data_IF_219113606848
#
_entry.id   IF_219113606848
#
_cell.length_a   1.000
_cell.length_b   1.000
_cell.length_c   1.000
_cell.angle_alpha   90.00
_cell.angle_beta   90.00
_cell.angle_gamma   90.00
#
_symmetry.space_group_name_H-M   'P 1'
#
loop_
_entity.id
_entity.type
_entity.pdbx_description
1 polymer ?
#
# COMPACT_ATOMS: atom_id res chain seq x y z
N UNK A 1 -3.12 -16.84 3.19
CA UNK A 1 -2.05 -16.16 3.30
C UNK A 1 -2.08 -15.56 4.65
N UNK A 2 -0.90 -15.55 5.53
CA UNK A 2 -0.82 -14.76 6.59
C UNK A 2 -0.38 -13.99 6.57
N UNK A 3 -0.66 -12.68 6.66
CA UNK A 3 -0.01 -11.09 6.51
C UNK A 3 0.10 -10.39 8.23
N UNK A 4 1.23 -10.00 8.29
CA UNK A 4 1.86 -9.73 9.29
C UNK A 4 1.97 -8.23 9.60
N UNK A 5 1.79 -7.53 11.02
CA UNK A 5 1.53 -6.27 11.16
C UNK A 5 3.22 -5.86 11.98
N UNK A 6 3.80 -4.42 11.36
CA UNK A 6 5.21 -4.25 12.00
C UNK A 6 4.40 -3.82 13.58
N UNK A 7 6.30 -4.02 14.23
CA UNK A 7 5.92 -4.24 15.96
C UNK A 7 4.99 -2.86 16.37
N UNK A 8 4.77 -1.86 15.78
CA UNK A 8 4.12 -0.56 16.65
C UNK A 8 2.78 -0.36 16.27
N UNK A 9 2.31 -1.16 15.45
CA UNK A 9 0.58 -0.74 15.09
C UNK A 9 0.08 -1.46 15.80
N UNK A 10 -1.09 -0.22 16.64
CA UNK A 10 -2.12 -0.68 17.37
C UNK A 10 -3.59 -1.11 16.58
N UNK A 11 -3.79 0.09 15.44
CA UNK A 11 -5.02 -0.24 15.15
C UNK A 11 -4.35 -0.21 13.32
N UNK A 12 -5.81 -1.00 12.49
CA UNK A 12 -5.56 -1.29 11.04
C UNK A 12 -6.91 -1.05 10.42
N UNK A 13 -7.12 -1.01 9.15
CA UNK A 13 -8.80 -1.35 9.30
C UNK A 13 -8.48 -2.69 8.56
N UNK A 14 -9.50 -3.45 7.95
CA UNK A 14 -9.75 -4.80 7.77
C UNK A 14 -11.36 -4.72 6.77
N UNK A 15 -11.66 -4.92 6.08
CA UNK A 15 -12.84 -4.81 5.29
C UNK A 15 -13.99 -3.67 5.64
N UNK A 16 -14.13 -2.27 5.57
CA UNK A 16 -14.28 -1.16 6.14
C UNK A 16 -14.38 -1.21 7.35
N UNK A 17 -13.56 -1.36 8.40
CA UNK A 17 -13.84 -1.63 9.95
C UNK A 17 -12.04 -0.86 9.98
N UNK A 18 -12.13 0.11 11.45
CA UNK A 18 -11.17 0.14 11.66
C UNK A 18 -11.20 -1.18 13.28
N UNK A 19 -9.77 -1.85 13.09
CA UNK A 19 -9.72 -2.99 14.46
C UNK A 19 -8.20 -2.52 15.01
N UNK A 20 -8.46 -3.12 16.08
CA UNK A 20 -7.28 -3.40 16.40
C UNK A 20 -6.74 -4.82 16.27
N UNK A 21 -5.30 -4.24 15.90
CA UNK A 21 -4.23 -5.20 15.78
C UNK A 21 -4.69 -6.72 16.62
N UNK A 22 -4.06 -7.52 16.32
CA UNK A 22 -4.67 -8.99 17.14
C UNK A 22 -3.38 -9.35 17.64
N UNK A 23 -3.26 -9.90 19.08
CA UNK A 23 -2.27 -9.99 19.55
C UNK A 23 -0.81 -10.60 18.88
N UNK A 24 -1.83 -11.84 18.12
CA UNK A 24 -0.90 -12.42 17.57
C UNK A 24 0.28 -11.83 16.11
N UNK A 25 -0.21 -10.32 16.08
CA UNK A 25 -0.04 -9.75 14.89
C UNK A 25 0.39 -10.03 14.00
N UNK A 26 -0.75 -10.39 13.49
CA UNK A 26 -1.38 -11.12 12.53
C UNK A 26 -2.85 -11.37 11.93
N UNK A 27 -3.08 -11.47 10.66
CA UNK A 27 -4.43 -11.45 10.13
C UNK A 27 -4.15 -12.62 8.83
N UNK A 28 -5.10 -13.34 8.43
CA UNK A 28 -5.52 -13.94 7.07
C UNK A 28 -5.85 -13.20 6.22
N UNK A 29 -5.43 -13.67 5.13
CA UNK A 29 -5.96 -12.85 3.62
C UNK A 29 -5.78 -13.83 2.23
N UNK A 30 -6.68 -13.98 1.36
CA UNK A 30 -6.97 -14.71 0.84
C UNK A 30 -5.50 -15.21 -0.64
N UNK A 31 -5.42 -16.43 -0.37
CA UNK A 31 -4.62 -16.90 -0.78
C UNK A 31 -4.65 -16.37 -2.81
N UNK A 32 -3.60 -16.60 -3.35
CA UNK A 32 -3.71 -16.24 -4.62
C UNK A 32 -4.15 -15.31 -5.04
N UNK A 33 -4.40 -14.05 -4.68
CA UNK A 33 -4.72 -12.77 -4.66
C UNK A 33 -4.33 -12.07 -6.10
N UNK A 34 -5.04 -11.38 -6.71
CA UNK A 34 -4.33 -10.26 -7.28
C UNK A 34 -4.43 -9.10 -6.34
N UNK A 35 -3.19 -8.36 -5.98
CA UNK A 35 -3.18 -7.26 -5.12
C UNK A 35 -2.81 -5.76 -5.78
N UNK A 36 -4.16 -5.00 -5.50
CA UNK A 36 -3.79 -3.49 -6.07
C UNK A 36 -3.33 -2.86 -4.57
N UNK A 37 -3.15 -1.60 -4.72
CA UNK A 37 -2.53 -1.10 -3.77
C UNK A 37 -2.36 0.67 -3.54
N UNK A 38 -2.33 1.19 -2.51
CA UNK A 38 -2.15 2.34 -2.73
C UNK A 38 -0.83 2.89 -1.25
N UNK A 39 0.14 3.48 -1.65
CA UNK A 39 0.92 4.10 0.15
C UNK A 39 0.49 5.51 -0.18
N UNK A 40 -0.05 6.30 1.30
CA UNK A 40 -0.13 7.41 1.25
C UNK A 40 0.61 7.81 2.15
N UNK A 41 0.93 9.07 2.35
CA UNK A 41 2.19 9.83 3.39
C UNK A 41 0.83 10.25 4.26
N UNK A 42 1.27 10.49 5.60
CA UNK A 42 0.83 11.17 6.29
C UNK A 42 1.32 11.78 7.32
N UNK A 43 1.29 13.00 7.48
CA UNK A 43 2.21 14.08 8.28
C UNK A 43 1.72 14.61 9.60
N UNK A 44 1.54 14.89 10.38
CA UNK A 44 1.15 15.27 11.75
C UNK A 44 -0.64 14.84 11.12
N UNK A 45 -0.62 14.14 11.76
CA UNK A 45 -2.15 13.09 11.37
C UNK A 45 -2.52 13.58 10.14
N UNK A 46 -2.53 14.73 9.26
CA UNK A 46 -2.96 14.55 7.97
C UNK A 46 -2.57 13.33 6.82
N UNK A 47 -3.25 12.49 5.93
CA UNK A 47 -3.35 12.13 4.84
C UNK A 47 -3.01 13.02 3.87
N UNK A 48 -1.64 12.86 2.73
CA UNK A 48 -1.95 13.69 1.55
C UNK A 48 -2.49 13.16 0.71
N UNK A 49 -3.40 14.33 -0.31
CA UNK A 49 -4.18 13.62 -1.11
C UNK A 49 -4.73 12.18 -0.97
N UNK A 50 -5.57 12.10 -0.25
CA UNK A 50 -6.16 11.02 0.13
C UNK A 50 -7.44 10.62 -0.90
N UNK A 51 -8.13 11.60 -1.49
CA UNK A 51 -9.18 11.28 -2.32
C UNK A 51 -8.43 10.96 -3.58
N UNK A 52 -7.56 11.44 -4.19
CA UNK A 52 -7.13 11.44 -5.36
C UNK A 52 -6.46 9.81 -5.04
N UNK A 53 -5.97 9.28 -3.97
CA UNK A 53 -5.00 7.65 -3.87
C UNK A 53 -6.42 7.07 -4.17
N UNK A 54 -7.52 7.54 -2.93
CA UNK A 54 -8.79 6.36 -3.28
C UNK A 54 -9.31 6.03 -4.56
N UNK A 55 -9.78 7.42 -5.31
CA UNK A 55 -9.70 7.12 -6.70
C UNK A 55 -9.10 6.78 -7.90
N UNK A 56 -7.68 6.78 -7.57
CA UNK A 56 -7.11 5.91 -8.17
C UNK A 56 -6.95 4.27 -8.23
N UNK A 57 -6.96 4.40 -6.77
CA UNK A 57 -7.15 2.87 -6.12
C UNK A 57 -8.47 1.94 -7.22
N UNK A 58 -9.61 3.07 -6.80
CA UNK A 58 -11.19 2.76 -7.70
C UNK A 58 -10.24 2.51 -9.29
N UNK A 59 -9.75 3.23 -9.63
CA UNK A 59 -9.67 3.67 -11.37
C UNK A 59 -8.61 1.60 -11.86
N UNK A 60 -7.46 1.61 -10.88
CA UNK A 60 -7.29 0.34 -10.76
C UNK A 60 -7.90 -0.67 -10.99
N UNK A 61 -8.83 -0.88 -10.10
CA UNK A 61 -9.98 -1.86 -9.92
C UNK A 61 -10.87 -2.40 -11.08
N UNK A 62 -11.39 -0.88 -11.50
CA UNK A 62 -12.01 -0.92 -12.65
C UNK A 62 -11.76 -1.14 -13.96
N UNK A 63 -10.40 -0.33 -14.20
CA UNK A 63 -9.27 -1.08 -15.44
C UNK A 63 -9.13 -2.39 -15.63
N UNK A 64 -9.17 -3.37 -14.04
CA UNK A 64 -8.83 -4.62 -13.92
C UNK A 64 -10.67 -5.69 -14.48
N UNK A 65 -11.47 -4.68 -14.22
CA UNK A 65 -12.78 -5.63 -14.58
C UNK A 65 -13.92 -5.67 -13.17
N UNK A 66 -13.06 -4.91 -12.35
CA UNK A 66 -13.30 -4.91 -10.58
C UNK A 66 -14.26 -4.00 -10.45
N UNK A 67 -15.13 -3.64 -9.86
CA UNK A 67 -16.37 -3.08 -9.38
C UNK A 67 -16.49 -3.00 -8.40
N UNK A 68 -15.73 -2.19 -6.85
CA UNK A 68 -16.08 -1.87 -5.85
C UNK A 68 -16.05 -0.20 -5.43
N UNK A 69 -17.31 -0.49 -3.94
CA UNK A 69 -17.27 0.62 -3.53
C UNK A 69 -16.34 0.66 -2.43
N UNK A 70 -15.78 2.10 -2.57
CA UNK A 70 -14.50 2.49 -1.34
C UNK A 70 -15.11 3.62 -1.09
N UNK A 71 -16.13 4.53 -0.93
CA UNK A 71 -16.39 5.95 -0.30
C UNK A 71 -16.45 5.51 1.01
N UNK A 72 -16.70 4.17 1.78
CA UNK A 72 -16.51 4.05 3.37
C UNK A 72 -14.99 4.27 3.56
N UNK A 73 -13.82 4.10 2.58
CA UNK A 73 -12.94 3.83 3.01
C UNK A 73 -11.76 5.29 3.42
N UNK A 74 -12.42 6.49 2.69
CA UNK A 74 -11.80 7.52 3.25
C UNK A 74 -12.36 7.63 4.87
N UNK A 75 -13.61 7.56 4.52
CA UNK A 75 -13.86 8.34 6.41
C UNK A 75 -13.04 7.17 7.30
N UNK A 76 -13.10 5.94 7.30
CA UNK A 76 -11.86 4.77 7.97
C UNK A 76 -10.66 5.70 7.91
N UNK A 77 -9.98 6.13 7.01
CA UNK A 77 -8.43 5.83 7.11
C UNK A 77 -8.55 7.63 8.48
N UNK A 78 -9.45 8.18 7.76
CA UNK A 78 -9.45 9.14 8.69
C UNK A 78 -9.46 8.95 10.05
N UNK A 79 -10.73 8.20 10.64
CA UNK A 79 -10.46 7.78 11.69
C UNK A 79 -9.24 6.26 12.24
N UNK A 80 -8.61 5.51 11.43
CA UNK A 80 -7.46 4.88 11.56
C UNK A 80 -6.26 5.99 11.92
N UNK A 81 -5.85 7.12 11.34
CA UNK A 81 -4.84 7.84 11.67
C UNK A 81 -5.10 8.70 12.74
N UNK A 82 -6.31 8.89 13.39
CA UNK A 82 -6.64 9.72 14.73
C UNK A 82 -6.23 8.53 15.57
N UNK A 83 -6.64 7.20 15.50
CA UNK A 83 -6.37 6.31 16.67
C UNK A 83 -4.86 5.98 16.67
N UNK A 84 -4.04 6.12 15.20
CA UNK A 84 -2.67 6.22 15.43
C UNK A 84 -1.94 7.19 15.50
N UNK A 85 -1.86 8.21 16.43
CA UNK A 85 -1.20 8.97 15.98
C UNK A 85 0.36 9.20 15.55
N UNK A 86 0.71 9.90 14.24
CA UNK A 86 1.89 9.77 14.35
C UNK A 86 2.32 11.01 13.71
N UNK A 87 3.96 11.55 13.75
CA UNK A 87 4.37 12.54 12.89
C UNK A 87 4.36 12.64 11.91
N UNK A 88 5.24 11.79 11.29
CA UNK A 88 5.28 11.11 9.97
C UNK A 88 5.42 9.56 9.63
N UNK A 89 4.49 9.28 8.35
CA UNK A 89 4.88 7.78 8.26
C UNK A 89 3.73 7.64 6.87
N UNK A 90 4.05 6.09 6.29
CA UNK A 90 3.12 6.01 5.11
C UNK A 90 2.34 5.11 6.06
N UNK A 91 1.14 5.11 5.15
CA UNK A 91 -0.25 4.29 5.39
C UNK A 91 0.08 3.50 3.83
N UNK A 92 -0.38 2.05 3.92
CA UNK A 92 -0.91 1.59 2.60
C UNK A 92 -1.89 0.88 2.96
N UNK A 93 -2.67 0.57 1.75
CA UNK A 93 -3.67 0.60 1.36
C UNK A 93 -3.68 -1.29 0.66
N UNK A 94 -3.49 -2.05 1.18
CA UNK A 94 -3.73 -2.93 -0.16
C UNK A 94 -5.66 -3.65 -0.18
N UNK A 95 -5.75 -3.87 -1.32
CA UNK A 95 -7.12 -4.78 -1.90
C UNK A 95 -6.37 -6.07 -2.65
N UNK A 96 -7.21 -6.95 -1.94
CA UNK A 96 -6.93 -8.44 -2.18
C UNK A 96 -7.80 -8.56 -3.18
N UNK A 97 -7.91 -8.60 -3.94
CA UNK A 97 -9.12 -9.40 -5.02
C UNK A 97 -8.61 -11.10 -5.50
N UNK A 98 -9.47 -11.74 -5.25
CA UNK A 98 -9.95 -13.49 -5.50
C UNK A 98 -9.29 -13.24 -7.42
N UNK A 99 -8.45 -14.24 -7.69
CA UNK A 99 -8.41 -14.48 -8.91
C UNK A 99 -9.71 -15.13 -9.92
N UNK A 100 -10.18 -16.17 -9.19
CA UNK A 100 -11.57 -16.75 -9.70
C UNK A 100 -12.51 -16.13 -9.58
N UNK A 101 -12.58 -15.93 -8.46
CA UNK A 101 -14.14 -14.74 -7.58
C UNK A 101 -13.96 -13.71 -7.85
N UNK A 102 -14.22 -12.81 -8.69
CA UNK A 102 -13.85 -11.28 -8.14
C UNK A 102 -14.34 -10.57 -7.81
N UNK A 103 -15.84 -10.94 -7.12
CA UNK A 103 -16.69 -10.27 -6.38
C UNK A 103 -16.07 -10.35 -4.68
N UNK A 104 -15.59 -11.59 -4.62
CA UNK A 104 -14.22 -12.03 -3.36
C UNK A 104 -13.19 -10.80 -3.20
N UNK A 105 -13.14 -10.11 -2.12
CA UNK A 105 -12.22 -8.95 -1.75
C UNK A 105 -11.92 -8.89 -0.40
N UNK A 106 -10.95 -8.30 -0.17
CA UNK A 106 -10.83 -8.21 0.84
C UNK A 106 -9.78 -6.70 0.84
N UNK A 107 -10.09 -5.56 2.30
CA UNK A 107 -9.32 -4.90 1.82
C UNK A 107 -8.58 -4.72 3.31
N UNK A 108 -7.24 -4.04 3.07
CA UNK A 108 -6.71 -3.81 4.31
C UNK A 108 -5.93 -2.55 4.31
N UNK A 109 -5.75 -1.62 5.65
CA UNK A 109 -5.19 -0.44 5.35
C UNK A 109 -4.46 -0.49 6.96
N UNK A 110 -3.15 -0.14 6.78
CA UNK A 110 -2.04 -0.21 7.71
C UNK A 110 -0.96 0.95 7.49
N UNK A 111 -0.38 1.24 8.60
CA UNK A 111 0.69 1.68 8.68
C UNK A 111 2.35 1.21 8.34
N UNK A 112 3.44 1.17 7.79
CA UNK A 112 4.19 0.72 6.98
C UNK A 112 5.59 2.14 7.92
N UNK A 113 6.69 0.77 7.61
CA UNK A 113 8.03 1.43 8.22
C UNK A 113 8.27 2.46 6.61
N UNK A 114 8.70 3.60 7.12
CA UNK A 114 8.71 4.55 6.26
C UNK A 114 10.17 5.27 5.97
N UNK A 115 10.77 5.87 4.92
CA UNK A 115 12.07 6.10 4.67
C UNK A 115 12.12 7.39 3.92
N UNK A 116 12.16 8.36 4.43
CA UNK A 116 12.62 9.44 3.84
C UNK A 116 13.62 10.25 3.21
N UNK A 117 14.41 10.55 2.05
CA UNK A 117 15.25 11.10 1.46
C UNK A 117 15.60 12.49 2.29
N UNK A 118 17.42 11.92 3.15
CA UNK A 118 17.69 13.45 3.79
C UNK A 118 17.67 14.68 2.69
N UNK A 119 17.65 15.77 3.41
CA UNK A 119 18.10 17.42 2.46
C UNK A 119 19.18 16.82 1.68
N UNK A 120 20.63 16.17 1.74
CA UNK A 120 21.87 15.82 1.36
C UNK A 120 21.55 15.40 0.18
N UNK A 121 21.12 14.34 -0.14
CA UNK A 121 20.06 12.93 -1.40
C UNK A 121 19.63 13.91 -2.27
N UNK A 122 18.51 14.66 -1.64
CA UNK A 122 17.94 15.87 -2.74
C UNK A 122 18.75 16.75 -3.38
N UNK A 123 19.97 17.44 -2.71
CA UNK A 123 20.91 18.26 -3.72
C UNK A 123 21.71 17.35 -4.38
N UNK A 124 22.54 16.39 -3.44
CA UNK A 124 23.29 15.63 -4.37
C UNK A 124 22.63 14.53 -5.40
N UNK A 125 21.41 14.58 -5.47
CA UNK A 125 20.71 13.32 -6.45
C UNK A 125 21.35 12.06 -6.44
N UNK A 126 21.26 11.16 -7.20
CA UNK A 126 20.91 9.80 -6.55
C UNK A 126 21.46 9.01 -7.92
N UNK A 127 21.96 7.83 -8.34
CA UNK A 127 22.21 7.01 -8.92
C UNK A 127 21.23 6.54 -9.52
N UNK A 128 21.18 6.52 -10.65
CA UNK A 128 19.51 5.71 -11.50
C UNK A 128 20.49 4.62 -12.87
N UNK A 129 19.64 3.79 -12.90
CA UNK A 129 20.45 2.75 -13.51
C UNK A 129 18.69 1.91 -14.15
N UNK A 130 19.07 1.60 -15.76
CA UNK A 130 17.86 1.06 -16.62
C UNK A 130 17.51 -0.15 -16.27
N UNK A 131 16.80 -0.81 -16.13
CA UNK A 131 16.28 -2.49 -16.26
C UNK A 131 14.85 -2.88 -17.27
N UNK A 132 15.92 -3.74 -18.13
CA UNK A 132 14.46 -4.26 -19.00
C UNK A 132 13.81 -5.43 -18.92
N UNK A 133 12.92 -4.16 -18.13
CA UNK A 133 11.41 -4.87 -17.71
C UNK A 133 10.36 -3.65 -18.22
N UNK A 134 8.96 -4.53 -18.17
CA UNK A 134 8.13 -3.48 -18.24
C UNK A 134 7.38 -3.72 -17.83
N UNK A 135 6.18 -2.89 -17.58
CA UNK A 135 4.95 -2.94 -16.42
C UNK A 135 3.64 -3.63 -18.09
N UNK A 136 2.81 -4.36 -17.57
CA UNK A 136 2.14 -4.59 -18.46
C UNK A 136 0.96 -3.45 -18.81
N UNK A 137 0.31 -3.36 -17.84
CA UNK A 137 -0.13 -1.73 -17.40
C UNK A 137 -0.06 -1.11 -16.51
N UNK A 138 1.00 0.50 -17.12
CA UNK A 138 1.39 1.26 -16.09
C UNK A 138 0.42 2.02 -15.11
N UNK A 139 -1.04 2.05 -15.57
CA UNK A 139 -2.40 2.66 -15.27
C UNK A 139 -3.03 1.95 -14.26
N UNK A 140 -2.82 0.68 -13.91
CA UNK A 140 -3.12 0.09 -12.94
C UNK A 140 -1.95 -0.50 -12.21
N UNK A 141 -2.15 0.02 -10.59
CA UNK A 141 -1.12 -0.15 -9.34
C UNK A 141 -1.03 -1.26 -8.81
N UNK A 142 -1.13 -2.49 -9.43
CA UNK A 142 -0.75 -3.98 -9.22
C UNK A 142 0.82 -4.06 -8.62
N UNK A 143 0.74 -4.95 -7.83
CA UNK A 143 1.72 -5.37 -6.69
C UNK A 143 2.24 -6.35 -8.00
N UNK A 144 3.76 -5.91 -8.10
CA UNK A 144 4.75 -6.85 -9.28
C UNK A 144 5.85 -7.46 -8.68
N UNK A 145 6.20 -8.64 -7.41
CA UNK A 145 7.06 -9.01 -6.72
C UNK A 145 8.18 -9.54 -7.59
N UNK A 146 7.41 -10.18 -8.73
CA UNK A 146 9.51 -10.19 -9.61
C UNK A 146 9.89 -8.68 -10.08
N UNK A 147 8.81 -8.07 -10.45
CA UNK A 147 9.77 -6.63 -11.08
C UNK A 147 10.57 -6.32 -9.74
N UNK A 148 9.72 -5.94 -8.49
CA UNK A 148 10.53 -5.22 -7.27
C UNK A 148 11.78 -5.96 -7.32
N UNK A 149 11.36 -7.33 -6.90
CA UNK A 149 13.01 -7.91 -6.84
C UNK A 149 14.16 -7.76 -7.78
N UNK A 150 13.53 -7.95 -9.08
CA UNK A 150 14.50 -7.60 -9.84
C UNK A 150 14.90 -6.16 -9.80
N UNK A 151 14.21 -5.16 -9.57
CA UNK A 151 14.78 -3.64 -9.14
C UNK A 151 15.70 -3.46 -8.18
N UNK A 152 15.51 -3.97 -6.76
CA UNK A 152 16.20 -4.58 -5.80
C UNK A 152 17.82 -4.69 -5.93
N UNK A 153 17.60 -6.03 -6.55
CA UNK A 153 18.95 -6.69 -6.88
C UNK A 153 19.97 -5.58 -7.74
N UNK A 154 19.53 -4.61 -8.53
CA UNK A 154 20.33 -3.88 -9.76
C UNK A 154 20.36 -2.81 -8.48
N UNK A 155 19.54 -2.29 -7.87
CA UNK A 155 19.60 -1.13 -6.89
C UNK A 155 20.88 -1.43 -6.05
N UNK A 156 21.11 -2.54 -5.28
CA UNK A 156 22.22 -2.76 -4.14
C UNK A 156 23.40 -3.52 -5.15
N UNK A 157 23.32 -3.90 -6.67
CA UNK A 157 24.55 -3.92 -7.25
C UNK A 157 25.07 -2.13 -7.86
N UNK A 158 24.35 -1.68 -7.81
CA UNK A 158 24.73 -0.11 -8.00
C UNK A 158 25.48 0.56 -7.10
N UNK A 159 25.44 -0.01 -6.09
CA UNK A 159 25.42 0.86 -4.62
C UNK A 159 27.39 0.81 -4.59
N UNK A 160 27.91 -0.49 -5.21
CA UNK A 160 29.16 -0.61 -4.98
C UNK A 160 29.86 0.48 -6.49
#
# INVERSE_FOLDING_TARGET
MTFFFDKEEEFFIQNNQVSQVPKSKSIEIPDNSTIFYEVIRVINGIPLFLDEHVDRLEKSTLLSGIEIDLDQLVKNIIELVKRNPVKEKNLKISLYCDQTDRQKHQIVAYFIESNYPLARIYQNGVRAELIPLKRNNPNVKLENPALRHSADKVICLSQT
#
